data_IF_007646612074
#
_entry.id   IF_007646612074
#
_cell.length_a   1.000
_cell.length_b   1.000
_cell.length_c   1.000
_cell.angle_alpha   90.00
_cell.angle_beta   90.00
_cell.angle_gamma   90.00
#
_symmetry.space_group_name_H-M   'P 1'
#
loop_
_entity.id
_entity.type
_entity.pdbx_description
1 polymer ?
#
# COMPACT_ATOMS: atom_id res chain seq x y z
N UNK A 1 5.62 12.53 -13.29
CA UNK A 1 3.50 12.43 -13.08
C UNK A 1 3.95 10.82 -12.21
N UNK A 2 3.34 10.82 -11.29
CA UNK A 2 3.49 9.77 -9.61
C UNK A 2 3.17 8.54 -10.47
N UNK A 3 4.07 7.92 -10.29
CA UNK A 3 3.91 6.11 -10.60
C UNK A 3 2.79 5.59 -9.66
N UNK A 4 1.66 6.56 -8.08
CA UNK A 4 1.12 6.24 -7.70
C UNK A 4 -0.44 6.87 -8.66
N UNK A 5 0.27 7.15 -9.38
CA UNK A 5 -1.61 8.00 -10.04
C UNK A 5 -2.22 7.74 -11.27
N UNK A 6 -1.82 6.98 -11.63
CA UNK A 6 -2.31 6.33 -12.60
C UNK A 6 -3.46 4.92 -12.24
N UNK A 7 -3.93 5.06 -11.17
CA UNK A 7 -5.24 4.65 -10.60
C UNK A 7 -5.34 5.91 -9.41
N UNK A 8 -5.49 6.62 -9.32
CA UNK A 8 -6.24 8.02 -8.68
C UNK A 8 -6.98 9.16 -9.01
N UNK A 9 -7.99 9.17 -8.79
CA UNK A 9 -8.95 10.24 -9.30
C UNK A 9 -7.86 11.62 -9.20
N UNK A 10 -8.64 12.52 -9.34
CA UNK A 10 -7.97 14.23 -9.17
C UNK A 10 -8.54 14.64 -7.83
N UNK A 11 -9.93 13.70 -7.51
CA UNK A 11 -10.70 13.90 -6.06
C UNK A 11 -9.66 13.17 -5.04
N UNK A 12 -9.55 11.93 -5.42
CA UNK A 12 -8.56 11.35 -4.02
C UNK A 12 -7.24 11.78 -4.19
N UNK A 13 -6.70 12.69 -4.62
CA UNK A 13 -5.31 13.57 -4.69
C UNK A 13 -5.49 14.29 -4.26
N UNK A 14 -6.63 15.52 -4.19
CA UNK A 14 -6.92 16.43 -3.01
C UNK A 14 -7.43 16.05 -2.09
N UNK A 15 -8.27 15.06 -1.82
CA UNK A 15 -8.29 14.79 -0.24
C UNK A 15 -7.33 14.21 0.59
N UNK A 16 -5.75 13.74 -0.13
CA UNK A 16 -5.12 13.17 0.40
C UNK A 16 -3.65 13.96 0.49
N UNK A 17 -3.80 15.25 0.05
CA UNK A 17 -3.04 16.16 -0.06
C UNK A 17 -2.90 17.03 1.45
N UNK A 18 -1.34 17.05 1.99
CA UNK A 18 -1.21 17.62 3.02
C UNK A 18 -0.53 18.76 2.36
N UNK A 19 -0.94 20.23 2.96
CA UNK A 19 -0.55 21.34 3.07
C UNK A 19 -0.06 22.56 3.77
N UNK A 20 -0.21 21.79 5.35
CA UNK A 20 -0.29 22.43 6.19
C UNK A 20 1.06 21.95 6.70
N UNK A 21 2.48 23.41 6.97
CA UNK A 21 3.76 23.52 6.93
C UNK A 21 3.91 22.66 8.62
N UNK A 22 2.83 22.77 9.58
CA UNK A 22 3.14 22.17 10.97
C UNK A 22 2.71 20.61 10.55
N UNK A 23 1.97 19.83 9.73
CA UNK A 23 1.85 18.55 9.84
C UNK A 23 2.77 17.93 8.99
N UNK A 24 3.22 18.57 8.12
CA UNK A 24 4.21 18.27 6.86
C UNK A 24 5.69 18.24 8.14
N UNK A 25 6.10 18.89 8.62
CA UNK A 25 6.81 18.65 9.31
C UNK A 25 6.59 17.74 10.74
N UNK A 26 5.65 17.66 11.20
CA UNK A 26 5.73 16.30 12.07
C UNK A 26 5.14 15.09 10.97
N UNK A 27 5.40 15.05 9.86
CA UNK A 27 5.52 13.88 8.90
C UNK A 27 6.58 13.23 8.74
N UNK A 28 7.81 14.49 8.38
CA UNK A 28 9.14 14.48 8.31
C UNK A 28 9.99 13.90 9.74
N UNK A 29 9.55 14.60 10.66
CA UNK A 29 10.32 14.22 11.84
C UNK A 29 9.51 12.81 12.51
N UNK A 30 8.28 11.83 12.09
CA UNK A 30 8.84 10.64 12.48
C UNK A 30 9.23 9.62 11.25
N UNK A 31 9.49 10.29 10.10
CA UNK A 31 10.13 9.90 9.20
C UNK A 31 11.50 9.32 9.60
N UNK A 32 11.77 10.56 9.97
CA UNK A 32 13.39 10.23 11.06
C UNK A 32 13.60 9.78 11.81
N UNK A 33 12.59 9.89 12.82
CA UNK A 33 12.80 8.97 14.00
C UNK A 33 12.39 7.44 13.84
N UNK A 34 11.65 6.95 12.72
CA UNK A 34 11.36 5.88 12.10
C UNK A 34 12.31 4.66 11.33
N UNK A 35 13.48 5.83 11.53
CA UNK A 35 14.30 5.73 9.94
C UNK A 35 13.33 5.34 8.76
N UNK A 36 12.74 5.44 8.25
CA UNK A 36 11.85 5.23 6.97
C UNK A 36 12.49 4.85 6.04
N UNK A 37 12.40 4.12 5.34
CA UNK A 37 13.10 3.67 4.03
C UNK A 37 12.59 4.44 2.89
N UNK A 38 13.36 5.61 2.07
CA UNK A 38 12.90 6.45 1.37
C UNK A 38 13.15 5.97 0.00
N UNK A 39 12.43 5.97 -1.42
CA UNK A 39 12.87 5.58 -2.99
C UNK A 39 12.79 6.74 -3.25
N UNK A 40 13.88 7.57 -3.43
CA UNK A 40 14.27 8.51 -4.85
C UNK A 40 14.37 7.79 -6.17
N UNK A 41 13.15 8.62 -7.08
CA UNK A 41 12.99 8.63 -8.13
C UNK A 41 12.99 9.60 -9.46
N UNK A 42 14.62 9.33 -10.05
CA UNK A 42 14.37 10.47 -11.06
C UNK A 42 13.41 10.49 -12.20
N UNK A 43 13.68 11.45 -13.03
CA UNK A 43 12.63 12.42 -13.76
C UNK A 43 11.74 11.07 -14.62
N UNK A 44 12.37 10.15 -15.34
CA UNK A 44 12.39 9.38 -16.11
C UNK A 44 11.09 8.38 -15.36
N UNK A 45 11.28 8.13 -14.04
CA UNK A 45 10.43 7.68 -13.00
C UNK A 45 10.61 5.72 -13.33
N UNK A 46 12.41 5.49 -13.73
CA UNK A 46 12.37 4.35 -13.91
C UNK A 46 13.68 3.75 -13.07
N UNK A 47 14.55 4.98 -13.12
CA UNK A 47 15.93 4.89 -12.38
C UNK A 47 15.58 5.30 -10.76
N UNK A 48 16.30 4.78 -10.06
CA UNK A 48 16.10 5.07 -8.79
C UNK A 48 17.11 4.66 -7.37
N UNK A 49 17.13 5.16 -6.22
CA UNK A 49 17.83 4.59 -5.06
C UNK A 49 16.88 4.39 -4.22
N UNK A 50 17.02 3.61 -3.36
CA UNK A 50 16.70 3.41 -1.93
C UNK A 50 17.55 4.15 -0.78
N UNK A 51 17.03 5.02 -0.38
CA UNK A 51 18.11 5.64 1.16
C UNK A 51 16.78 5.61 2.10
N UNK A 52 17.36 6.27 3.42
CA UNK A 52 16.88 7.14 3.88
C UNK A 52 16.54 8.29 4.38
N UNK A 53 16.30 9.08 4.89
CA UNK A 53 16.16 10.60 5.53
C UNK A 53 16.80 11.03 6.38
N UNK A 54 17.85 11.32 6.49
CA UNK A 54 18.88 11.71 7.44
C UNK A 54 18.89 13.15 8.04
N UNK A 55 18.00 14.07 7.84
CA UNK A 55 17.51 15.05 8.39
C UNK A 55 17.14 16.22 7.60
N UNK A 56 15.64 17.08 8.51
CA UNK A 56 15.27 18.03 7.82
C UNK A 56 15.46 19.38 8.76
N UNK A 57 15.49 20.60 8.15
CA UNK A 57 15.46 21.89 8.94
C UNK A 57 14.43 22.80 8.46
N UNK A 58 13.69 22.50 9.07
CA UNK A 58 12.54 23.61 8.72
C UNK A 58 12.63 25.03 8.56
N UNK A 59 13.73 25.41 9.81
CA UNK A 59 14.05 27.17 9.46
C UNK A 59 14.77 27.34 8.18
N UNK A 60 15.35 26.20 7.81
CA UNK A 60 16.38 26.62 6.31
C UNK A 60 15.63 26.44 5.01
N UNK A 61 14.29 25.46 5.12
CA UNK A 61 13.57 24.98 4.66
C UNK A 61 14.54 23.76 3.39
N UNK A 62 14.88 22.87 3.88
CA UNK A 62 15.58 21.55 3.45
C UNK A 62 15.64 20.29 4.21
N UNK A 63 15.49 19.72 2.95
CA UNK A 63 15.60 18.31 3.91
C UNK A 63 16.66 17.40 3.07
N UNK A 64 17.30 16.28 3.62
CA UNK A 64 18.51 15.49 3.55
C UNK A 64 18.01 13.58 3.26
N UNK A 65 18.85 13.46 2.31
CA UNK A 65 18.53 12.17 2.20
C UNK A 65 19.86 11.64 1.51
N UNK A 66 20.56 10.31 2.31
CA UNK A 66 21.73 9.53 1.94
C UNK A 66 21.91 9.58 0.90
N UNK A 67 23.28 9.27 0.38
CA UNK A 67 23.24 9.09 -1.09
C UNK A 67 23.59 7.50 -1.29
N UNK A 68 22.77 6.70 -2.69
CA UNK A 68 22.94 5.12 -2.59
C UNK A 68 25.06 5.02 -2.67
N UNK A 69 24.69 3.60 -3.14
CA UNK A 69 26.02 2.94 -3.25
C UNK A 69 26.50 3.21 -4.57
N UNK A 70 25.63 3.33 -5.67
CA UNK A 70 25.25 3.59 -7.15
C UNK A 70 25.64 4.74 -7.03
N UNK A 71 27.01 5.50 -7.44
CA UNK A 71 27.50 6.25 -8.00
C UNK A 71 26.76 7.17 -9.16
N UNK A 72 26.49 6.17 -10.27
CA UNK A 72 25.75 6.18 -11.57
C UNK A 72 24.44 6.53 -11.69
N UNK A 73 23.93 6.39 -10.80
CA UNK A 73 22.16 6.57 -10.64
C UNK A 73 22.65 7.72 -9.68
N UNK A 74 23.44 8.04 -8.32
CA UNK A 74 23.55 9.01 -7.70
C UNK A 74 23.80 10.27 -8.42
N UNK A 75 24.86 10.10 -9.51
CA UNK A 75 24.86 11.18 -10.85
C UNK A 75 23.61 11.86 -11.41
N UNK A 76 23.04 10.30 -11.79
CA UNK A 76 21.75 11.16 -12.67
C UNK A 76 20.53 11.84 -12.05
N UNK A 77 20.38 11.28 -10.56
CA UNK A 77 19.65 12.35 -9.60
C UNK A 77 19.92 13.18 -9.57
N UNK A 78 21.01 13.84 -9.17
CA UNK A 78 21.73 15.48 -9.02
C UNK A 78 21.82 16.30 -10.34
N UNK A 79 21.41 15.27 -11.41
CA UNK A 79 21.19 15.93 -13.18
C UNK A 79 19.64 16.22 -13.15
N UNK A 80 18.53 15.20 -12.40
CA UNK A 80 17.11 15.37 -12.64
C UNK A 80 16.43 16.76 -12.47
N UNK A 81 15.99 17.72 -12.72
CA UNK A 81 15.20 18.31 -12.69
C UNK A 81 14.97 18.54 -11.30
N UNK A 82 13.78 17.26 -11.32
CA UNK A 82 13.10 17.02 -9.96
C UNK A 82 13.06 15.49 -9.69
N UNK A 83 12.90 14.92 -8.50
CA UNK A 83 12.93 13.73 -7.72
C UNK A 83 11.53 13.70 -6.92
N UNK A 84 10.87 12.38 -7.69
CA UNK A 84 9.83 12.14 -6.70
C UNK A 84 10.07 10.78 -5.57
N UNK A 85 10.23 11.37 -4.44
CA UNK A 85 10.03 10.76 -3.28
C UNK A 85 8.70 10.22 -2.94
N UNK A 86 9.08 8.45 -2.34
CA UNK A 86 8.00 7.55 -2.03
C UNK A 86 8.83 6.88 -0.83
N UNK A 87 7.95 7.09 0.47
CA UNK A 87 8.29 6.22 1.42
C UNK A 87 7.05 5.50 1.78
N UNK A 88 7.04 4.08 2.88
CA UNK A 88 5.79 3.78 3.15
C UNK A 88 6.39 3.58 4.76
N UNK A 89 4.75 4.65 5.50
CA UNK A 89 5.45 4.45 7.12
C UNK A 89 4.13 3.89 7.78
N UNK A 90 3.93 2.76 8.47
CA UNK A 90 2.92 2.57 9.07
C UNK A 90 1.53 2.02 8.30
N UNK A 91 2.04 1.55 6.75
CA UNK A 91 1.48 0.90 5.79
C UNK A 91 0.68 2.90 5.10
N UNK A 92 1.02 3.57 5.63
CA UNK A 92 0.30 4.61 4.34
C UNK A 92 1.54 5.00 3.85
N UNK A 93 1.30 5.61 2.31
CA UNK A 93 2.33 5.86 1.30
C UNK A 93 2.60 7.15 1.66
N UNK A 94 3.39 7.62 1.63
CA UNK A 94 3.81 9.61 1.72
C UNK A 94 4.52 9.24 0.21
N UNK A 95 4.45 10.54 -0.43
CA UNK A 95 4.68 10.76 -1.74
C UNK A 95 4.37 12.45 -1.59
N UNK A 96 6.00 12.87 -2.40
CA UNK A 96 6.09 14.14 -2.71
C UNK A 96 7.17 14.20 -3.80
N UNK A 97 7.35 15.73 -4.66
CA UNK A 97 7.89 15.82 -5.59
C UNK A 97 9.26 16.64 -4.68
N UNK A 98 10.21 16.17 -4.76
CA UNK A 98 11.55 17.23 -4.16
C UNK A 98 12.28 18.15 -4.82
N UNK A 99 11.47 18.64 -6.25
CA UNK A 99 12.38 19.25 -6.87
C UNK A 99 13.89 18.64 -7.28
N UNK A 100 14.71 19.66 -7.88
CA UNK A 100 16.01 19.61 -8.22
C UNK A 100 17.07 18.71 -6.98
N UNK A 101 18.01 18.10 -7.01
CA UNK A 101 18.61 17.48 -5.65
C UNK A 101 19.93 18.33 -6.02
N UNK A 102 20.93 19.12 -4.60
CA UNK A 102 22.05 19.22 -4.54
C UNK A 102 22.92 18.26 -4.27
N UNK A 103 24.25 17.94 -4.18
CA UNK A 103 25.53 17.78 -3.87
C UNK A 103 25.79 18.75 -2.55
N UNK A 104 25.00 18.17 -1.19
CA UNK A 104 25.58 18.55 0.29
C UNK A 104 26.49 17.68 1.28
N UNK A 105 27.03 18.56 2.10
CA UNK A 105 27.34 17.64 3.05
C UNK A 105 26.58 17.68 4.61
N UNK A 106 26.18 16.46 4.99
CA UNK A 106 25.55 16.57 6.22
C UNK A 106 25.88 15.35 6.96
N UNK A 107 26.12 15.99 8.52
CA UNK A 107 27.30 15.24 9.49
C UNK A 107 28.49 14.07 8.75
N UNK A 108 28.90 15.28 8.17
CA UNK A 108 30.37 14.63 7.56
C UNK A 108 30.23 14.19 6.32
N UNK A 109 29.07 13.19 5.65
CA UNK A 109 28.81 12.96 4.54
C UNK A 109 28.37 13.16 3.81
N UNK A 110 28.51 13.21 2.57
CA UNK A 110 27.70 13.32 1.21
C UNK A 110 26.15 12.63 0.81
N UNK A 111 25.75 14.40 0.45
CA UNK A 111 23.89 13.68 1.06
C UNK A 111 23.28 14.13 -0.42
N UNK A 112 21.97 14.02 -0.65
CA UNK A 112 21.14 14.56 -1.40
C UNK A 112 20.51 15.91 -0.53
N UNK A 113 20.50 17.14 -0.92
CA UNK A 113 19.89 18.15 -0.54
C UNK A 113 18.77 18.66 -1.45
N UNK A 114 17.85 18.67 -0.97
CA UNK A 114 16.40 19.10 -1.19
C UNK A 114 15.64 20.44 -0.86
N UNK A 115 15.07 21.42 -1.20
CA UNK A 115 13.66 21.94 -0.71
C UNK A 115 12.59 21.24 -0.19
N UNK A 116 12.32 21.35 1.27
CA UNK A 116 11.09 21.09 1.99
C UNK A 116 9.84 21.09 1.06
N UNK A 117 9.24 20.22 0.70
CA UNK A 117 8.01 20.22 -0.01
C UNK A 117 6.62 20.89 0.44
N UNK A 118 6.36 22.25 -0.26
CA UNK A 118 5.12 22.63 -0.10
C UNK A 118 3.21 21.59 -0.10
N UNK A 119 3.79 20.42 -0.47
CA UNK A 119 2.61 19.16 -0.27
C UNK A 119 2.86 18.45 -0.50
N UNK A 120 2.65 16.78 0.55
CA UNK A 120 3.08 15.59 0.20
C UNK A 120 1.66 14.86 0.69
N UNK A 121 1.79 13.78 -0.41
CA UNK A 121 0.52 13.31 -0.65
C UNK A 121 0.68 12.20 0.57
N UNK A 122 -0.50 12.24 1.09
CA UNK A 122 -0.45 11.22 2.54
C UNK A 122 -1.28 10.14 2.33
N UNK A 123 -1.06 8.74 1.40
CA UNK A 123 -2.48 8.35 0.33
C UNK A 123 -2.41 6.91 1.46
N UNK A 124 -3.84 7.43 2.53
CA UNK A 124 -4.34 6.17 2.83
C UNK A 124 -5.80 6.31 2.89
N UNK A 125 -5.93 5.11 1.88
CA UNK A 125 -7.16 4.53 1.38
C UNK A 125 -7.89 3.55 2.33
N UNK A 126 -7.16 2.99 2.79
CA UNK A 126 -7.84 2.02 3.89
C UNK A 126 -7.89 2.39 5.20
N UNK A 127 -9.48 2.02 5.20
CA UNK A 127 -10.01 2.59 6.52
C UNK A 127 -9.69 1.60 7.32
N UNK A 128 -9.45 0.53 7.28
CA UNK A 128 -9.74 -0.75 7.94
C UNK A 128 -8.46 -1.69 7.90
N UNK A 129 -7.55 -2.30 8.51
CA UNK A 129 -6.93 -2.93 9.02
C UNK A 129 -7.22 -4.47 8.09
N UNK A 130 -5.73 -4.56 7.24
CA UNK A 130 -6.26 -5.89 6.67
C UNK A 130 -5.38 -6.83 7.17
N UNK A 131 -5.69 -8.05 7.45
CA UNK A 131 -5.31 -9.43 8.38
C UNK A 131 -4.88 -10.43 7.15
N UNK A 132 -3.34 -10.42 6.55
CA UNK A 132 -3.18 -11.51 5.30
C UNK A 132 -3.79 -12.62 6.35
N UNK A 133 -4.79 -13.42 5.67
CA UNK A 133 -4.88 -14.96 5.93
C UNK A 133 -3.45 -15.99 5.60
N UNK A 134 -3.29 -16.89 6.64
CA UNK A 134 -2.26 -17.83 6.73
C UNK A 134 -2.31 -18.82 5.38
N UNK A 135 -0.98 -18.97 4.99
CA UNK A 135 -0.70 -20.29 4.01
C UNK A 135 -1.01 -21.68 4.36
N UNK A 136 -0.86 -21.85 5.47
CA UNK A 136 -0.91 -23.18 6.33
C UNK A 136 -2.61 -24.07 5.83
N UNK A 137 -3.80 -22.62 6.22
CA UNK A 137 -4.60 -22.86 6.51
C UNK A 137 -5.42 -21.77 5.80
N UNK A 138 -5.30 -22.03 4.36
CA UNK A 138 -6.14 -21.08 3.69
C UNK A 138 -7.08 -20.78 3.75
N UNK A 139 -7.78 -19.71 4.01
CA UNK A 139 -9.37 -19.21 3.80
C UNK A 139 -9.56 -19.30 2.72
N UNK A 140 -10.98 -19.35 2.35
CA UNK A 140 -11.73 -19.71 1.09
C UNK A 140 -13.06 -19.00 1.02
N UNK A 141 -12.87 -18.54 -0.72
CA UNK A 141 -14.35 -17.74 -1.18
C UNK A 141 -14.99 -18.43 -2.21
N UNK A 142 -15.92 -18.87 -2.32
CA UNK A 142 -16.65 -19.19 -3.58
C UNK A 142 -17.73 -18.56 -3.74
N UNK A 143 -17.47 -17.48 -5.23
CA UNK A 143 -18.68 -16.71 -6.09
C UNK A 143 -19.50 -17.87 -6.99
N UNK A 144 -21.01 -17.52 -7.05
CA UNK A 144 -21.83 -18.40 -7.95
C UNK A 144 -21.87 -17.57 -8.65
N UNK A 145 -21.53 -17.97 -10.67
CA UNK A 145 -21.35 -17.12 -11.52
C UNK A 145 -22.29 -18.11 -12.52
N UNK A 146 -23.07 -17.34 -13.37
CA UNK A 146 -23.94 -18.40 -14.27
C UNK A 146 -23.22 -19.77 -14.98
N UNK A 147 -21.97 -19.53 -15.18
CA UNK A 147 -20.84 -20.98 -15.80
C UNK A 147 -20.64 -21.41 -14.85
N UNK A 148 -20.95 -21.15 -13.81
CA UNK A 148 -20.54 -22.45 -12.15
C UNK A 148 -19.99 -21.68 -11.30
N UNK A 149 -19.17 -22.39 -10.34
CA UNK A 149 -18.97 -21.77 -9.23
C UNK A 149 -16.90 -21.33 -9.02
N UNK A 150 -16.75 -20.11 -8.95
CA UNK A 150 -15.27 -19.83 -9.19
C UNK A 150 -15.07 -20.04 -7.48
N UNK A 151 -13.91 -20.93 -7.24
CA UNK A 151 -12.98 -21.19 -5.68
C UNK A 151 -11.87 -20.35 -5.52
N UNK A 152 -11.93 -19.24 -5.27
CA UNK A 152 -10.80 -18.12 -4.73
C UNK A 152 -10.65 -18.48 -3.15
N UNK A 153 -9.07 -18.25 -3.44
CA UNK A 153 -8.19 -17.95 -1.92
C UNK A 153 -8.05 -16.60 -1.22
N UNK A 154 -8.51 -16.48 -0.33
CA UNK A 154 -8.74 -15.43 0.49
C UNK A 154 -7.16 -15.03 1.04
N UNK A 155 -6.67 -13.79 0.40
CA UNK A 155 -5.36 -13.06 0.27
C UNK A 155 -5.40 -12.32 1.71
N UNK A 156 -6.55 -11.91 1.95
CA UNK A 156 -6.03 -10.82 3.27
C UNK A 156 -7.87 -10.68 3.31
N UNK A 157 -7.92 -10.16 5.16
CA UNK A 157 -9.34 -10.15 5.28
C UNK A 157 -9.28 -8.45 6.34
N UNK A 158 -10.61 -7.59 5.95
CA UNK A 158 -10.79 -7.19 6.73
C UNK A 158 -11.87 -6.96 6.89
N UNK A 159 -12.50 -5.94 8.52
CA UNK A 159 -14.03 -5.58 8.66
C UNK A 159 -14.78 -5.41 7.51
N UNK A 160 -13.79 -4.47 6.10
CA UNK A 160 -14.69 -3.91 5.28
C UNK A 160 -14.73 -4.65 3.87
N UNK A 161 -13.85 -5.89 4.14
CA UNK A 161 -13.82 -6.75 2.99
C UNK A 161 -12.80 -7.47 2.61
N UNK A 162 -12.43 -8.58 1.60
CA UNK A 162 -11.29 -9.66 1.66
C UNK A 162 -10.51 -9.24 0.27
N UNK A 163 -9.79 -9.48 0.28
CA UNK A 163 -8.97 -9.07 -0.97
C UNK A 163 -8.94 -11.01 -1.26
N UNK A 164 -8.67 -11.85 -2.68
CA UNK A 164 -8.90 -12.81 -3.22
C UNK A 164 -7.81 -13.01 -4.18
N UNK A 165 -7.02 -14.27 -4.42
CA UNK A 165 -7.02 -15.02 -5.50
C UNK A 165 -7.31 -15.87 -5.97
N UNK A 166 -7.75 -15.90 -7.44
CA UNK A 166 -7.63 -16.93 -8.23
C UNK A 166 -7.13 -16.73 -9.96
N UNK A 167 -7.26 -18.16 -10.88
CA UNK A 167 -6.37 -18.55 -11.43
C UNK A 167 -6.76 -17.39 -12.71
N UNK A 168 -5.90 -16.99 -13.38
CA UNK A 168 -6.30 -16.14 -14.62
C UNK A 168 -6.98 -16.50 -15.94
N UNK A 169 -6.73 -17.84 -15.73
CA UNK A 169 -7.71 -18.54 -16.86
C UNK A 169 -9.28 -18.77 -16.46
N UNK A 170 -9.84 -19.45 -16.81
CA UNK A 170 -11.48 -19.94 -16.84
C UNK A 170 -12.74 -19.23 -16.60
N UNK A 171 -13.59 -19.25 -15.49
CA UNK A 171 -14.22 -18.44 -14.70
C UNK A 171 -13.46 -16.87 -13.90
N UNK A 172 -13.73 -15.66 -14.45
CA UNK A 172 -13.49 -14.45 -14.08
C UNK A 172 -14.82 -13.64 -13.02
N UNK A 173 -14.66 -12.96 -12.53
CA UNK A 173 -15.26 -11.78 -11.55
C UNK A 173 -15.02 -10.62 -12.80
N UNK A 174 -15.71 -9.49 -12.26
CA UNK A 174 -16.14 -8.31 -13.26
C UNK A 174 -16.39 -7.21 -11.93
N UNK A 175 -14.96 -6.10 -12.28
CA UNK A 175 -14.70 -4.70 -11.44
C UNK A 175 -16.16 -3.88 -11.17
N UNK A 176 -16.87 -3.50 -10.02
CA UNK A 176 -17.43 -2.85 -10.21
C UNK A 176 -19.27 -3.81 -9.75
N UNK A 177 -19.23 -5.38 -10.03
CA UNK A 177 -20.38 -6.00 -10.20
C UNK A 177 -20.81 -6.34 -8.96
N UNK A 178 -21.55 -6.26 -8.06
CA UNK A 178 -21.83 -7.47 -6.67
C UNK A 178 -22.16 -8.73 -7.04
N UNK A 179 -21.80 -9.88 -6.10
CA UNK A 179 -21.57 -11.56 -6.09
C UNK A 179 -22.44 -11.60 -4.96
N UNK A 180 -24.07 -11.95 -5.01
CA UNK A 180 -24.30 -12.46 -3.55
C UNK A 180 -24.45 -13.75 -3.20
N UNK A 181 -24.89 -14.38 -1.98
CA UNK A 181 -24.83 -15.71 -1.41
C UNK A 181 -23.14 -15.91 -1.64
N UNK A 182 -22.15 -15.52 -1.85
CA UNK A 182 -20.87 -15.69 -1.67
C UNK A 182 -21.12 -16.44 -0.74
N UNK A 183 -19.96 -17.58 -0.50
CA UNK A 183 -19.70 -18.84 1.13
C UNK A 183 -18.05 -18.27 1.14
N UNK A 184 -18.09 -18.02 2.21
CA UNK A 184 -16.63 -17.34 2.69
C UNK A 184 -16.20 -18.50 3.80
N UNK A 185 -15.25 -19.12 3.86
CA UNK A 185 -14.79 -20.07 4.81
C UNK A 185 -13.13 -19.78 5.33
N UNK A 186 -13.75 -18.79 6.30
CA UNK A 186 -12.21 -18.66 7.33
C UNK A 186 -11.66 -19.46 7.99
N UNK A 187 -10.51 -19.74 8.34
CA UNK A 187 -10.05 -20.67 8.87
C UNK A 187 -10.21 -20.78 10.80
N UNK A 188 -10.74 -21.93 10.86
CA UNK A 188 -11.09 -22.35 12.53
C UNK A 188 -12.33 -21.42 12.66
N UNK A 189 -13.16 -21.02 11.86
CA UNK A 189 -14.53 -20.27 11.81
C UNK A 189 -15.75 -21.60 11.11
N UNK A 190 -17.18 -20.84 11.61
CA UNK A 190 -18.35 -21.15 10.62
C UNK A 190 -17.90 -21.15 9.09
N UNK A 191 -18.38 -21.17 8.06
CA UNK A 191 -18.71 -20.76 7.03
C UNK A 191 -19.75 -19.73 6.81
N UNK A 192 -19.78 -18.77 6.06
CA UNK A 192 -20.70 -17.53 6.38
C UNK A 192 -20.77 -17.20 5.21
N UNK A 193 -22.19 -17.38 4.62
CA UNK A 193 -22.89 -16.22 3.35
C UNK A 193 -22.69 -14.90 3.33
N UNK A 194 -22.61 -14.24 2.57
CA UNK A 194 -21.93 -13.21 2.21
C UNK A 194 -22.07 -12.05 0.88
N UNK A 195 -22.43 -10.91 1.09
CA UNK A 195 -22.78 -10.17 -0.90
C UNK A 195 -21.09 -9.45 -0.72
N UNK A 196 -20.64 -10.05 -2.16
CA UNK A 196 -19.44 -9.25 -2.26
C UNK A 196 -19.37 -8.15 -3.68
N UNK A 197 -19.39 -6.89 -3.42
CA UNK A 197 -18.35 -5.98 -4.35
C UNK A 197 -17.11 -6.34 -4.64
N UNK A 198 -16.73 -6.26 -6.18
CA UNK A 198 -16.00 -6.48 -6.67
C UNK A 198 -15.45 -4.84 -6.93
N UNK A 199 -14.13 -4.11 -6.22
CA UNK A 199 -13.81 -2.91 -6.26
C UNK A 199 -12.66 -2.45 -7.46
N UNK A 200 -11.52 -3.78 -7.40
CA UNK A 200 -10.77 -3.70 -8.03
C UNK A 200 -10.05 -5.35 -8.46
N UNK A 201 -9.41 -5.31 -9.81
CA UNK A 201 -8.99 -6.42 -10.44
C UNK A 201 -7.77 -6.28 -11.04
N UNK A 202 -6.66 -7.16 -10.21
CA UNK A 202 -5.25 -7.09 -11.33
C UNK A 202 -4.57 -8.57 -11.21
N UNK A 203 -3.58 -8.69 -12.30
CA UNK A 203 -2.86 -9.50 -12.22
C UNK A 203 -1.38 -9.51 -10.81
N UNK A 204 -1.46 -10.64 -10.65
CA UNK A 204 0.03 -10.54 -9.43
C UNK A 204 0.62 -11.75 -9.38
N UNK A 205 2.18 -11.49 -8.69
CA UNK A 205 2.54 -13.24 -9.02
C UNK A 205 2.51 -13.44 -6.64
N UNK A 206 2.46 -14.49 -6.86
CA UNK A 206 2.16 -15.30 -5.39
C UNK A 206 3.93 -15.26 -5.08
N UNK A 207 3.97 -15.43 -3.78
CA UNK A 207 5.36 -15.91 -3.22
C UNK A 207 6.22 -17.16 -3.88
N UNK A 208 4.98 -18.26 -4.04
CA UNK A 208 5.42 -19.38 -5.20
C UNK A 208 5.82 -19.32 -6.88
N UNK A 209 5.84 -17.81 -7.22
CA UNK A 209 6.09 -17.49 -8.41
C UNK A 209 4.49 -17.94 -9.73
N UNK A 210 3.46 -18.09 -9.07
CA UNK A 210 2.24 -18.44 -9.62
C UNK A 210 2.00 -16.76 -10.17
N UNK A 211 1.20 -16.40 -11.53
CA UNK A 211 0.94 -15.66 -11.88
C UNK A 211 -0.68 -15.85 -11.46
N UNK A 212 -1.51 -15.10 -11.09
CA UNK A 212 -2.98 -14.85 -10.41
C UNK A 212 -3.63 -13.80 -10.70
N UNK A 213 -4.97 -13.49 -10.64
CA UNK A 213 -5.59 -12.54 -10.49
C UNK A 213 -6.19 -12.14 -9.12
N UNK A 214 -5.76 -11.14 -8.63
CA UNK A 214 -5.94 -10.30 -7.10
C UNK A 214 -7.15 -9.40 -7.26
N UNK A 215 -8.25 -10.16 -6.36
CA UNK A 215 -9.47 -9.16 -6.62
C UNK A 215 -9.51 -8.41 -5.39
N UNK A 216 -9.86 -7.63 -4.94
CA UNK A 216 -10.21 -6.41 -3.75
C UNK A 216 -11.80 -6.56 -3.64
N UNK A 217 -12.34 -6.90 -2.77
CA UNK A 217 -13.83 -7.21 -3.09
C UNK A 217 -14.46 -6.32 -1.34
N UNK A 218 -15.53 -5.56 -1.84
CA UNK A 218 -16.10 -4.80 -0.45
C UNK A 218 -17.26 -5.78 -0.07
N UNK A 219 -17.70 -5.77 1.36
CA UNK A 219 -18.74 -6.50 1.92
C UNK A 219 -19.99 -5.27 1.51
N UNK A 220 -21.31 -6.48 1.28
CA UNK A 220 -22.19 -5.67 0.74
C UNK A 220 -23.21 -5.97 1.96
N UNK A 221 -23.46 -4.86 2.99
CA UNK A 221 -25.09 -5.27 3.76
C UNK A 221 -24.37 -6.62 5.24
N UNK A 222 -23.40 -6.89 5.74
CA UNK A 222 -23.17 -7.84 6.44
C UNK A 222 -23.82 -8.28 7.14
N UNK A 223 -25.09 -8.91 7.49
CA UNK A 223 -25.87 -10.06 8.65
C UNK A 223 -24.56 -9.85 9.72
N UNK A 224 -25.11 -9.49 10.89
CA UNK A 224 -24.99 -9.59 12.65
C UNK A 224 -23.81 -10.50 12.94
N UNK A 225 -24.29 -11.67 12.26
CA UNK A 225 -23.74 -12.73 12.30
C UNK A 225 -22.56 -13.11 12.22
N UNK A 226 -22.26 -12.83 10.26
CA UNK A 226 -21.10 -12.36 9.82
C UNK A 226 -20.07 -11.60 10.05
N UNK A 227 -20.44 -10.35 10.56
CA UNK A 227 -19.98 -9.99 11.07
C UNK A 227 -19.01 -9.95 11.99
N UNK A 228 -19.82 -10.50 12.95
CA UNK A 228 -19.23 -10.97 14.76
C UNK A 228 -17.89 -12.28 14.20
N UNK A 229 -18.66 -13.26 13.51
CA UNK A 229 -17.52 -14.05 12.80
C UNK A 229 -16.37 -13.67 12.31
N UNK A 230 -16.41 -12.29 11.42
CA UNK A 230 -15.00 -11.42 10.75
C UNK A 230 -14.45 -11.27 12.07
N UNK A 231 -14.87 -10.41 12.59
CA UNK A 231 -14.14 -9.94 13.97
C UNK A 231 -13.86 -10.52 14.91
N UNK A 232 -14.51 -11.81 14.75
CA UNK A 232 -13.63 -13.19 16.04
C UNK A 232 -12.34 -13.62 15.06
N UNK A 233 -12.72 -13.58 13.82
CA UNK A 233 -11.45 -14.36 13.02
C UNK A 233 -10.05 -13.46 13.04
N UNK A 234 -10.12 -12.04 13.08
CA UNK A 234 -9.14 -10.82 12.72
C UNK A 234 -8.62 -11.22 14.24
N UNK A 235 -9.38 -10.80 15.46
CA UNK A 235 -9.29 -10.44 16.87
C UNK A 235 -8.23 -11.92 16.95
N UNK A 236 -8.67 -12.92 16.98
CA UNK A 236 -7.91 -14.24 17.33
C UNK A 236 -6.69 -14.58 16.11
N UNK A 237 -6.62 -14.13 14.76
CA UNK A 237 -5.52 -14.21 14.21
C UNK A 237 -3.92 -12.96 14.76
N UNK A 238 -5.19 -11.92 14.90
CA UNK A 238 -3.87 -10.95 15.43
C UNK A 238 -3.45 -11.20 16.48
N UNK A 239 -3.74 -12.09 17.53
CA UNK A 239 -3.43 -12.54 19.29
C UNK A 239 -2.09 -13.46 18.96
N UNK A 240 -2.85 -14.66 17.81
CA UNK A 240 -2.14 -15.35 17.12
C UNK A 240 -0.58 -14.88 17.37
N UNK A 241 -0.36 -14.07 16.35
CA UNK A 241 0.79 -13.38 15.92
C UNK A 241 1.52 -12.90 16.86
N UNK A 242 0.94 -11.89 17.74
CA UNK A 242 1.15 -11.31 19.21
C UNK A 242 2.30 -12.34 19.50
N UNK A 243 1.39 -13.76 19.87
CA UNK A 243 2.39 -14.33 20.47
C UNK A 243 3.39 -15.51 19.78
N UNK A 244 3.54 -15.08 18.76
CA UNK A 244 5.29 -15.56 18.19
C UNK A 244 5.69 -15.03 17.73
N UNK A 245 6.21 -13.20 18.92
CA UNK A 245 6.64 -12.76 18.72
C UNK A 245 7.37 -12.64 19.96
#
# INVERSE_FOLDING_TARGET
MALFSKQSSNEDVARFTVSNATEIERIFRKMLAEQTVVTLYADNGKDFVLTALTGFNPGTGYVYFDCGRDEDINAMLFRSVKATVIAKMNQVCIQFTAGRLERAKYNGEIVFKAKLPKSVLRFQRREFYRLPTSMAEPAKCSFYLPKGTLKAVVADVSVGGIGVHYPTDGLQLEAGKTYDGCRLQLSGMPEISISLKVCSIFKTTTRTGATVLHAGCQFMKLPQVAEATIQRYIFKAERDRKSLV
#
